data_IF_831557525933
#
_entry.id   IF_831557525933
#
_cell.length_a   1.000
_cell.length_b   1.000
_cell.length_c   1.000
_cell.angle_alpha   90.00
_cell.angle_beta   90.00
_cell.angle_gamma   90.00
#
_symmetry.space_group_name_H-M   'P 1'
#
loop_
_entity.id
_entity.type
_entity.pdbx_description
1 polymer ?
#
# COMPACT_ATOMS: atom_id res chain seq x y z
N UNK A 1 14.04 13.03 -9.01
CA UNK A 1 12.70 12.79 -9.06
C UNK A 1 12.43 12.20 -10.93
N UNK A 2 11.62 11.39 -10.73
CA UNK A 2 11.51 11.10 -12.67
C UNK A 2 10.66 12.62 -13.15
N UNK A 3 10.87 12.58 -14.21
CA UNK A 3 10.60 13.48 -15.16
C UNK A 3 9.06 13.92 -15.22
N UNK A 4 8.03 12.75 -14.71
CA UNK A 4 6.38 12.94 -15.10
C UNK A 4 5.85 12.98 -13.39
N UNK A 5 7.47 13.58 -11.83
CA UNK A 5 6.31 13.72 -10.93
C UNK A 5 6.03 12.31 -9.95
N UNK A 6 6.62 10.94 -10.35
CA UNK A 6 5.81 9.58 -9.96
C UNK A 6 7.17 9.27 -9.79
N UNK A 7 7.35 8.94 -8.29
CA UNK A 7 7.76 7.98 -7.18
C UNK A 7 7.49 6.92 -7.31
N UNK A 8 8.36 5.80 -8.12
CA UNK A 8 8.36 4.38 -8.26
C UNK A 8 8.54 3.65 -6.92
N UNK A 9 7.70 3.38 -6.12
CA UNK A 9 8.33 2.37 -4.91
C UNK A 9 7.94 0.52 -4.47
N UNK A 10 8.60 -0.37 -3.98
CA UNK A 10 8.02 -1.46 -3.89
C UNK A 10 8.06 -1.69 -2.60
N UNK A 11 7.18 -2.72 -2.06
CA UNK A 11 6.70 -3.62 -0.40
C UNK A 11 7.83 -4.64 -0.56
N UNK A 12 8.58 -4.06 0.10
CA UNK A 12 9.72 -5.19 0.15
C UNK A 12 9.26 -6.52 1.46
N UNK A 13 7.95 -6.60 1.48
CA UNK A 13 8.02 -7.73 2.71
C UNK A 13 8.30 -9.17 1.74
N UNK A 14 8.51 -9.20 1.04
CA UNK A 14 8.79 -10.52 0.64
C UNK A 14 10.49 -10.46 0.50
N UNK A 15 11.33 -9.74 0.93
CA UNK A 15 12.53 -10.06 0.68
C UNK A 15 13.01 -9.77 2.25
N UNK A 16 14.15 -9.92 3.19
CA UNK A 16 14.59 -10.11 4.31
C UNK A 16 15.78 -10.23 4.45
N UNK A 17 16.56 -9.62 3.62
CA UNK A 17 17.96 -9.62 3.46
C UNK A 17 17.91 -8.76 4.15
N UNK A 18 19.90 -8.54 4.77
CA UNK A 18 20.05 -6.89 5.08
C UNK A 18 19.93 -5.76 4.50
N UNK A 19 19.67 -4.53 5.62
CA UNK A 19 19.55 -3.55 4.41
C UNK A 19 20.09 -3.04 3.56
N UNK A 20 21.81 -2.99 3.86
CA UNK A 20 22.58 -2.97 2.76
C UNK A 20 22.57 -3.45 1.92
N UNK A 21 22.53 -4.74 1.46
CA UNK A 21 22.15 -5.88 0.30
C UNK A 21 20.14 -5.66 0.05
N UNK A 22 19.37 -5.17 0.52
CA UNK A 22 18.35 -4.89 0.42
C UNK A 22 17.85 -3.66 -0.68
N UNK A 23 18.47 -2.37 0.04
CA UNK A 23 19.27 -0.87 -0.99
C UNK A 23 19.72 -1.21 -2.02
N UNK A 24 20.83 -2.12 -2.38
CA UNK A 24 21.72 -2.28 -3.68
C UNK A 24 20.68 -2.95 -4.47
N UNK A 25 19.77 -4.37 -4.22
CA UNK A 25 18.64 -4.88 -4.77
C UNK A 25 17.91 -3.71 -5.40
N UNK A 26 16.80 -3.49 -4.77
CA UNK A 26 16.27 -2.57 -5.12
C UNK A 26 16.57 -1.10 -5.94
N UNK A 27 18.02 -0.82 -5.82
CA UNK A 27 18.56 -0.02 -6.52
C UNK A 27 18.82 -0.21 -7.88
N UNK A 28 19.02 -1.77 -7.77
CA UNK A 28 19.34 -2.34 -8.87
C UNK A 28 18.02 -3.13 -10.05
N UNK A 29 17.12 -3.02 -9.04
CA UNK A 29 15.58 -3.27 -9.98
C UNK A 29 15.57 -2.05 -10.48
N UNK A 30 15.76 -0.92 -10.13
CA UNK A 30 15.14 0.47 -11.12
C UNK A 30 14.15 1.24 -10.18
N UNK A 31 13.97 1.04 -8.61
CA UNK A 31 12.48 1.66 -8.00
C UNK A 31 13.63 2.80 -7.37
N UNK A 32 13.03 4.00 -6.69
CA UNK A 32 13.37 5.37 -6.40
C UNK A 32 12.95 4.97 -4.61
N UNK A 33 12.53 3.83 -4.48
CA UNK A 33 12.32 3.85 -2.58
C UNK A 33 11.37 2.38 -2.47
N UNK A 34 10.95 2.36 -1.52
CA UNK A 34 10.66 1.41 -0.81
C UNK A 34 9.12 1.79 0.04
N UNK A 35 8.26 0.65 0.43
CA UNK A 35 7.74 0.18 1.05
C UNK A 35 7.79 -0.29 2.30
N UNK A 36 8.69 0.13 3.41
CA UNK A 36 9.39 -1.10 4.35
C UNK A 36 8.49 -1.62 5.60
N UNK A 37 8.31 -3.08 5.54
CA UNK A 37 7.34 -3.29 6.86
C UNK A 37 7.76 -2.87 8.02
N UNK A 38 7.05 -2.58 8.94
CA UNK A 38 7.83 -2.60 10.19
C UNK A 38 7.10 -3.66 10.89
N UNK A 39 7.53 -4.93 11.22
CA UNK A 39 6.94 -5.89 11.89
C UNK A 39 7.95 -7.08 12.57
N UNK A 40 7.39 -8.22 13.13
CA UNK A 40 8.39 -9.38 13.95
C UNK A 40 8.98 -9.93 12.75
N UNK A 41 10.13 -9.66 12.58
CA UNK A 41 11.11 -10.91 11.54
C UNK A 41 11.52 -10.23 10.72
N UNK A 42 11.21 -8.74 10.32
CA UNK A 42 11.89 -7.98 9.66
C UNK A 42 12.93 -7.00 9.77
N UNK A 43 13.31 -6.56 8.99
CA UNK A 43 14.58 -5.63 9.06
C UNK A 43 14.54 -4.50 10.49
N UNK A 44 13.53 -4.24 10.39
CA UNK A 44 12.79 -3.47 11.08
C UNK A 44 11.62 -3.84 12.12
N UNK A 45 11.74 -4.30 13.09
CA UNK A 45 10.33 -4.56 14.34
C UNK A 45 9.88 -3.17 14.90
N UNK A 46 8.78 -3.19 15.55
CA UNK A 46 7.91 -2.47 16.26
C UNK A 46 8.49 -2.43 17.86
N UNK A 47 9.33 -3.09 18.24
CA UNK A 47 10.09 -2.86 19.58
C UNK A 47 11.46 -2.55 19.48
N UNK A 48 11.71 -2.77 18.35
CA UNK A 48 12.96 -1.62 17.85
C UNK A 48 13.00 -0.12 17.02
N UNK A 49 11.32 -0.05 16.78
CA UNK A 49 11.50 1.04 15.52
C UNK A 49 12.25 2.59 15.89
N UNK A 50 12.01 2.93 17.13
CA UNK A 50 12.17 3.97 17.86
C UNK A 50 13.63 4.62 17.01
N UNK A 51 15.35 3.37 16.81
CA UNK A 51 16.32 3.41 16.57
C UNK A 51 16.22 3.14 15.46
N UNK A 52 15.66 2.07 14.98
CA UNK A 52 15.84 0.80 13.60
C UNK A 52 15.06 1.60 12.12
N UNK A 53 14.66 2.54 12.62
CA UNK A 53 13.97 3.01 11.53
C UNK A 53 14.48 4.44 10.74
N UNK A 54 15.09 5.53 11.50
CA UNK A 54 15.75 6.32 11.46
C UNK A 54 17.48 5.46 11.00
N UNK A 55 17.95 4.80 11.52
CA UNK A 55 19.09 3.91 10.88
C UNK A 55 18.84 3.06 9.41
N UNK A 56 17.57 2.17 9.44
CA UNK A 56 17.11 1.81 7.87
C UNK A 56 16.74 3.15 6.91
N UNK A 57 16.43 4.20 7.09
CA UNK A 57 16.45 5.02 6.33
C UNK A 57 17.98 6.00 6.00
N UNK A 58 18.18 5.88 6.90
CA UNK A 58 19.90 6.29 6.06
C UNK A 58 20.48 5.09 5.53
N UNK A 59 20.32 3.67 5.87
CA UNK A 59 21.34 2.90 5.52
C UNK A 59 21.25 3.05 3.78
N UNK A 60 19.96 2.84 3.49
CA UNK A 60 19.01 2.92 2.38
C UNK A 60 19.48 3.86 1.46
N UNK A 61 19.02 5.07 1.86
CA UNK A 61 19.81 6.39 1.32
C UNK A 61 20.94 6.49 0.48
N UNK A 62 21.89 5.64 1.01
CA UNK A 62 23.31 5.85 0.91
C UNK A 62 23.45 4.75 -0.72
N UNK A 63 21.73 3.76 -0.80
CA UNK A 63 22.16 3.48 -2.31
C UNK A 63 21.03 4.35 -3.26
N UNK A 64 20.52 5.51 -2.96
CA UNK A 64 19.39 6.15 -3.69
C UNK A 64 17.78 6.09 -3.35
N UNK A 65 18.07 4.95 -2.39
CA UNK A 65 16.64 4.59 -1.66
C UNK A 65 16.17 5.05 -0.71
N UNK A 66 14.72 5.54 -0.84
CA UNK A 66 13.78 6.66 0.25
C UNK A 66 12.98 5.58 0.25
N UNK A 67 12.74 5.51 2.10
CA UNK A 67 10.96 4.78 2.66
C UNK A 67 9.95 6.07 2.47
N UNK A 68 9.38 5.51 1.66
CA UNK A 68 8.15 6.09 0.92
C UNK A 68 7.52 6.13 2.18
N UNK A 69 6.95 4.97 2.47
CA UNK A 69 6.24 4.67 3.72
C UNK A 69 6.18 3.61 4.15
N UNK A 70 5.77 2.89 5.61
CA UNK A 70 5.73 2.22 6.04
C UNK A 70 4.43 1.27 6.31
N UNK A 71 4.92 -0.40 6.39
CA UNK A 71 3.52 -0.86 6.66
C UNK A 71 3.58 -1.68 8.04
N UNK A 72 2.94 -0.76 9.57
CA UNK A 72 2.91 -1.54 10.62
C UNK A 72 2.15 -0.35 11.61
N UNK A 73 2.39 -0.55 12.60
CA UNK A 73 1.40 0.02 14.10
C UNK A 73 1.58 1.63 14.07
N UNK A 74 0.46 1.63 14.40
CA UNK A 74 0.03 3.44 14.38
C UNK A 74 0.40 4.25 15.55
N UNK A 75 0.65 3.55 16.48
CA UNK A 75 1.18 4.13 18.10
C UNK A 75 2.18 4.96 18.01
N UNK A 76 2.72 6.22 19.07
CA UNK A 76 3.66 7.54 19.14
C UNK A 76 4.52 7.09 18.96
N UNK A 77 5.65 6.15 19.50
CA UNK A 77 6.96 5.81 19.45
C UNK A 77 6.97 5.57 17.71
N UNK A 78 6.50 4.72 17.07
CA UNK A 78 5.97 4.42 15.41
C UNK A 78 6.08 5.99 14.65
N UNK A 79 4.64 6.33 14.91
CA UNK A 79 4.74 8.10 14.18
C UNK A 79 6.08 8.67 13.98
N UNK A 80 6.89 9.05 15.82
CA UNK A 80 7.59 9.99 15.84
C UNK A 80 8.76 9.29 15.23
N UNK A 81 9.62 7.83 15.20
CA UNK A 81 10.27 7.09 14.40
C UNK A 81 10.09 7.90 12.91
N UNK A 82 9.14 7.31 12.55
CA UNK A 82 7.96 7.97 11.11
C UNK A 82 9.18 9.54 11.05
N UNK A 83 8.89 10.69 11.64
CA UNK A 83 8.97 12.17 11.46
C UNK A 83 10.42 12.23 11.86
N UNK A 84 11.09 11.47 12.21
CA UNK A 84 12.45 11.19 12.68
C UNK A 84 13.10 11.03 11.11
N UNK A 85 12.86 9.85 10.78
CA UNK A 85 13.15 9.03 9.85
C UNK A 85 13.03 9.80 8.30
N UNK A 86 12.40 10.89 8.15
CA UNK A 86 11.72 11.22 7.13
C UNK A 86 10.39 10.89 6.23
N UNK A 87 10.12 9.37 6.94
CA UNK A 87 9.07 8.95 6.38
C UNK A 87 7.42 9.61 6.18
N UNK A 88 6.82 9.75 5.25
CA UNK A 88 5.32 10.60 5.92
C UNK A 88 4.05 9.87 5.73
N UNK A 89 4.17 8.33 5.35
CA UNK A 89 3.05 7.79 5.50
C UNK A 89 3.31 6.55 6.00
N UNK A 90 2.44 6.09 7.26
CA UNK A 90 1.77 4.90 7.68
C UNK A 90 0.67 4.18 7.18
N UNK A 91 1.17 2.85 6.40
CA UNK A 91 -0.02 2.68 5.33
C UNK A 91 -0.21 0.93 6.80
N UNK A 92 -1.97 1.21 6.55
CA UNK A 92 -2.33 0.46 7.20
C UNK A 92 -3.55 -0.27 6.36
N UNK A 93 -3.78 -1.91 6.81
CA UNK A 93 -5.37 -2.25 6.42
C UNK A 93 -5.98 -2.33 7.63
N UNK A 94 -7.27 -2.09 7.39
CA UNK A 94 -8.28 -2.12 8.50
C UNK A 94 -9.36 -2.91 8.61
N UNK A 95 -9.46 -4.33 9.26
CA UNK A 95 -9.73 -5.47 9.51
C UNK A 95 -10.94 -4.72 10.33
N UNK A 96 -12.23 -5.90 9.68
CA UNK A 96 -13.56 -5.59 10.52
C UNK A 96 -13.90 -7.07 10.98
N UNK A 97 -14.37 -6.79 12.12
CA UNK A 97 -14.85 -8.23 12.72
C UNK A 97 -16.56 -8.21 12.51
N UNK A 98 -17.04 -9.25 11.71
CA UNK A 98 -18.05 -9.36 11.50
C UNK A 98 -18.89 -9.87 12.16
N UNK A 99 -18.51 -10.52 13.92
CA UNK A 99 -19.31 -10.67 14.66
C UNK A 99 -19.97 -9.24 15.29
N UNK A 100 -19.25 -7.82 15.25
CA UNK A 100 -19.97 -6.52 15.69
C UNK A 100 -20.38 -6.11 14.70
N UNK A 101 -20.48 -6.10 13.75
CA UNK A 101 -20.85 -5.86 12.41
C UNK A 101 -20.07 -4.30 11.98
N UNK A 102 -20.61 -4.26 10.56
CA UNK A 102 -19.82 -2.93 9.93
C UNK A 102 -19.54 -1.17 10.55
N UNK A 103 -21.10 -1.30 11.01
CA UNK A 103 -21.03 0.02 11.19
C UNK A 103 -20.40 0.02 12.88
N UNK A 104 -20.60 -0.53 13.79
CA UNK A 104 -19.72 -0.62 15.34
C UNK A 104 -18.81 -0.60 15.21
N UNK A 105 -18.17 -1.12 14.10
CA UNK A 105 -16.55 -1.18 13.93
C UNK A 105 -15.95 0.04 13.31
N UNK A 106 -16.73 0.82 12.48
CA UNK A 106 -16.18 1.87 11.88
C UNK A 106 -16.27 3.02 12.65
N UNK A 107 -17.26 2.67 13.92
CA UNK A 107 -17.32 3.59 14.95
C UNK A 107 -16.55 3.43 15.73
N UNK A 108 -16.05 2.49 16.28
CA UNK A 108 -14.90 2.07 16.91
C UNK A 108 -13.92 2.45 16.08
N UNK A 109 -13.31 2.39 14.99
CA UNK A 109 -12.05 3.09 14.77
C UNK A 109 -12.04 4.44 14.86
N UNK A 110 -13.50 4.93 14.22
CA UNK A 110 -13.64 6.33 14.13
C UNK A 110 -12.69 6.90 15.77
N UNK A 111 -13.35 6.92 16.71
CA UNK A 111 -12.59 7.06 18.13
C UNK A 111 -11.55 6.73 18.36
N UNK A 112 -10.46 5.78 18.01
CA UNK A 112 -9.35 5.43 17.69
C UNK A 112 -8.41 6.50 16.89
N UNK A 113 -9.39 6.97 15.43
CA UNK A 113 -8.73 7.79 14.62
C UNK A 113 -8.54 9.26 15.46
N UNK A 114 -9.82 9.62 16.42
CA UNK A 114 -9.74 10.69 16.64
C UNK A 114 -8.52 11.23 17.56
N UNK A 115 -8.40 9.93 18.82
CA UNK A 115 -7.15 10.20 19.49
C UNK A 115 -6.03 9.83 18.96
N UNK A 116 -5.86 9.68 17.68
CA UNK A 116 -4.17 9.64 17.28
C UNK A 116 -4.74 11.04 16.29
N UNK A 117 -5.65 12.00 15.93
CA UNK A 117 -5.26 13.15 15.07
C UNK A 117 -4.26 14.29 16.02
N UNK A 118 -4.30 14.47 17.35
CA UNK A 118 -3.10 15.51 17.51
C UNK A 118 -1.83 14.99 17.92
N UNK A 119 -1.76 13.44 17.70
CA UNK A 119 -0.84 12.88 17.57
C UNK A 119 0.59 13.02 16.18
N UNK A 120 -0.51 12.61 15.05
CA UNK A 120 -0.13 13.21 13.86
C UNK A 120 -0.38 14.15 13.44
N UNK A 121 -1.11 14.91 13.93
CA UNK A 121 -0.36 16.62 13.90
C UNK A 121 0.59 17.28 14.18
N UNK A 122 1.18 16.79 15.82
CA UNK A 122 2.47 16.85 16.73
C UNK A 122 3.61 16.38 15.57
N UNK A 123 3.42 15.28 14.79
CA UNK A 123 4.60 14.43 14.22
C UNK A 123 4.12 15.07 12.51
N UNK A 124 3.50 15.33 12.05
CA UNK A 124 3.48 15.66 10.33
C UNK A 124 3.74 14.40 9.58
N UNK A 125 2.80 13.10 10.58
CA UNK A 125 2.79 11.88 9.37
C UNK A 125 1.53 11.69 9.48
N UNK A 126 1.29 11.19 8.15
CA UNK A 126 -0.31 10.71 7.90
C UNK A 126 -0.18 8.96 7.79
N UNK A 127 -1.81 8.89 8.75
CA UNK A 127 -2.31 7.40 8.47
C UNK A 127 -2.53 7.27 6.85
N UNK A 128 -2.07 6.08 6.26
CA UNK A 128 -2.87 5.77 5.43
C UNK A 128 -3.24 5.03 5.22
N UNK A 129 -4.54 4.70 5.02
CA UNK A 129 -5.61 3.47 5.07
C UNK A 129 -6.14 3.09 3.39
N UNK A 130 -5.62 1.61 3.49
CA UNK A 130 -5.56 0.73 2.48
C UNK A 130 -6.83 0.11 2.38
N UNK A 131 -7.41 -0.17 1.10
CA UNK A 131 -8.38 -0.77 0.30
C UNK A 131 -7.96 -2.10 0.73
N UNK A 132 -8.52 -3.42 1.39
CA UNK A 132 -8.04 -4.69 0.81
C UNK A 132 -9.58 -5.64 1.33
N UNK A 133 -9.36 -6.65 0.21
CA UNK A 133 -10.54 -7.74 0.22
C UNK A 133 -10.46 -8.53 1.65
N UNK A 134 -11.42 -8.99 1.16
CA UNK A 134 -11.98 -10.29 2.40
C UNK A 134 -12.15 -9.26 3.90
N UNK A 135 -12.58 -9.76 4.96
CA UNK A 135 -13.00 -8.70 6.50
C UNK A 135 -12.21 -7.58 6.28
N UNK A 136 -12.15 -6.87 5.57
CA UNK A 136 -11.72 -5.61 6.01
C UNK A 136 -12.39 -4.50 5.21
N UNK A 137 -11.88 -3.40 4.67
CA UNK A 137 -12.45 -1.86 4.87
C UNK A 137 -12.05 -2.12 3.07
N UNK A 138 -12.83 -2.76 2.11
CA UNK A 138 -12.61 -3.58 0.92
C UNK A 138 -12.64 -2.15 -0.24
N UNK A 139 -12.99 -1.44 -0.18
CA UNK A 139 -13.46 -0.52 -1.30
C UNK A 139 -12.93 1.19 -0.72
N UNK A 140 -13.60 1.82 -2.50
CA UNK A 140 -13.65 3.56 -2.17
C UNK A 140 -14.65 4.47 -0.98
N UNK A 141 -15.40 3.68 -1.46
CA UNK A 141 -16.69 3.72 -0.67
C UNK A 141 -16.07 3.50 0.91
N UNK A 142 -16.19 2.32 1.43
CA UNK A 142 -15.82 2.16 2.89
C UNK A 142 -14.34 2.69 2.79
N UNK A 143 -13.67 3.30 2.15
CA UNK A 143 -12.41 3.98 2.93
C UNK A 143 -13.25 5.55 2.92
N UNK A 144 -13.88 5.94 1.86
CA UNK A 144 -14.65 7.47 2.16
C UNK A 144 -15.42 7.39 3.39
N UNK A 145 -16.25 6.62 4.10
CA UNK A 145 -17.18 6.97 4.83
C UNK A 145 -16.32 6.19 6.03
N UNK A 146 -15.33 5.73 5.89
CA UNK A 146 -14.32 5.66 7.39
C UNK A 146 -13.67 7.26 8.05
N UNK A 147 -13.00 7.17 6.79
CA UNK A 147 -11.87 8.45 7.05
C UNK A 147 -12.01 9.91 6.46
N UNK A 148 -13.32 9.82 5.33
CA UNK A 148 -13.50 11.23 4.57
C UNK A 148 -13.99 12.16 5.24
N UNK A 149 -14.15 11.92 6.96
CA UNK A 149 -13.98 13.09 7.85
C UNK A 149 -12.77 14.02 8.21
N UNK A 150 -11.98 13.36 7.75
CA UNK A 150 -10.72 13.79 8.51
C UNK A 150 -9.53 14.81 7.31
N UNK A 151 -8.81 15.56 8.33
CA UNK A 151 -8.32 16.55 7.13
C UNK A 151 -7.04 15.17 7.01
N UNK A 152 -6.61 15.22 4.99
CA UNK A 152 -5.79 14.47 4.53
C UNK A 152 -4.56 14.58 5.19
N UNK A 153 -3.90 15.34 5.76
CA UNK A 153 -2.85 15.19 6.28
C UNK A 153 -2.88 14.36 7.12
N UNK A 154 -3.70 13.65 8.31
CA UNK A 154 -4.14 13.40 9.21
C UNK A 154 -3.89 11.50 8.57
N UNK A 155 -4.98 11.58 7.84
CA UNK A 155 -5.67 9.97 7.67
C UNK A 155 -6.18 10.28 5.75
N UNK A 156 -5.17 9.59 5.23
CA UNK A 156 -5.43 9.61 3.79
C UNK A 156 -5.98 7.95 3.24
N UNK A 157 -6.36 7.79 1.70
CA UNK A 157 -6.35 6.78 1.28
C UNK A 157 -5.14 6.16 0.52
N UNK A 158 -4.61 4.94 0.81
CA UNK A 158 -3.84 4.34 -0.04
C UNK A 158 -4.59 3.37 -1.16
N UNK A 159 -4.68 3.79 -2.77
CA UNK A 159 -5.41 2.95 -3.00
C UNK A 159 -5.22 1.99 -3.84
N UNK A 160 -5.88 0.00 -3.72
CA UNK A 160 -4.77 -0.73 -3.79
C UNK A 160 -5.89 -1.18 -5.20
N UNK A 161 -5.33 -1.38 -6.35
CA UNK A 161 -5.97 -1.74 -7.48
C UNK A 161 -6.42 -3.05 -7.99
N UNK A 162 -5.51 -4.28 -7.30
CA UNK A 162 -6.07 -5.21 -7.16
C UNK A 162 -7.49 -5.51 -6.22
N UNK A 163 -7.46 -5.11 -5.52
CA UNK A 163 -8.09 -4.96 -3.94
C UNK A 163 -9.34 -4.40 -4.32
N UNK A 164 -9.58 -3.07 -5.51
CA UNK A 164 -10.68 -2.60 -5.88
C UNK A 164 -11.22 -3.61 -6.69
N UNK A 165 -10.64 -4.20 -8.15
CA UNK A 165 -11.23 -5.20 -8.85
C UNK A 165 -11.82 -5.93 -8.54
N UNK A 166 -11.15 -7.21 -7.56
CA UNK A 166 -11.94 -7.86 -6.70
C UNK A 166 -12.90 -8.31 -6.06
N UNK A 167 -13.37 -7.11 -5.78
CA UNK A 167 -14.50 -6.17 -5.22
C UNK A 167 -15.59 -5.97 -6.15
N UNK A 168 -14.95 -5.74 -7.80
CA UNK A 168 -16.36 -5.64 -8.93
C UNK A 168 -16.01 -3.96 -8.70
N UNK A 169 -15.16 -2.92 -8.38
CA UNK A 169 -15.44 -1.58 -8.53
C UNK A 169 -14.25 -1.35 -9.25
N UNK A 170 -15.10 -0.17 -9.86
CA UNK A 170 -14.42 0.07 -11.30
C UNK A 170 -13.24 1.67 -11.22
N UNK A 171 -12.17 1.47 -11.63
CA UNK A 171 -11.22 2.68 -11.74
C UNK A 171 -11.33 4.22 -11.46
N UNK A 172 -12.38 4.24 -12.44
CA UNK A 172 -12.64 5.50 -13.06
C UNK A 172 -13.21 5.84 -11.72
N UNK A 173 -14.36 5.04 -10.94
CA UNK A 173 -15.00 5.57 -10.21
C UNK A 173 -14.67 5.23 -8.83
N UNK A 174 -13.69 4.23 -8.36
CA UNK A 174 -12.81 4.41 -7.28
C UNK A 174 -12.14 5.51 -7.08
N UNK A 175 -10.82 6.08 -8.10
CA UNK A 175 -10.18 6.83 -7.97
C UNK A 175 -10.94 8.78 -7.52
N UNK A 176 -11.77 8.83 -8.62
CA UNK A 176 -12.29 9.82 -8.12
C UNK A 176 -12.98 10.10 -6.63
N UNK A 177 -13.64 9.03 -6.35
CA UNK A 177 -14.32 8.63 -4.92
C UNK A 177 -13.32 8.91 -3.60
N UNK A 178 -11.84 8.78 -4.27
CA UNK A 178 -10.95 8.66 -2.65
C UNK A 178 -9.58 10.04 -3.29
N UNK A 179 -10.60 10.85 -4.63
CA UNK A 179 -9.40 11.57 -4.92
C UNK A 179 -8.80 12.74 -3.68
N UNK A 180 -9.54 13.15 -3.11
CA UNK A 180 -9.48 14.06 -2.31
C UNK A 180 -8.19 14.03 -0.84
N UNK A 181 -8.39 12.44 -0.68
CA UNK A 181 -7.29 12.07 0.14
C UNK A 181 -6.42 10.65 -0.24
N UNK A 182 -6.16 11.04 -1.64
CA UNK A 182 -5.15 9.98 -2.00
C UNK A 182 -4.21 10.19 -2.09
N UNK A 183 -3.22 9.55 -1.13
CA UNK A 183 -1.92 9.75 -0.73
C UNK A 183 -1.29 8.79 -1.71
N UNK A 184 -1.43 7.67 -1.75
CA UNK A 184 -0.29 6.32 -2.80
C UNK A 184 -1.49 5.42 -3.17
N UNK A 185 -0.89 5.45 -4.58
CA UNK A 185 -1.60 3.78 -5.05
C UNK A 185 -0.48 3.07 -5.09
N UNK A 186 -0.99 1.75 -5.16
CA UNK A 186 -0.64 0.42 -5.03
C UNK A 186 -1.20 -0.61 -6.25
N UNK A 187 0.10 -0.42 -7.29
CA UNK A 187 -0.28 -1.30 -8.45
C UNK A 187 -0.11 -2.34 -8.39
N UNK A 188 -0.83 -3.22 -7.85
CA UNK A 188 -1.14 -4.70 -8.26
C UNK A 188 -2.48 -5.16 -8.72
N UNK A 189 -1.84 -6.28 -9.33
CA UNK A 189 -3.12 -7.22 -10.05
C UNK A 189 -3.42 -8.56 -9.19
N UNK A 190 -4.68 -9.01 -9.91
CA UNK A 190 -4.99 -10.37 -9.53
C UNK A 190 -6.64 -10.76 -9.88
N UNK A 191 -6.83 -11.99 -9.42
CA UNK A 191 -7.98 -12.73 -9.81
C UNK A 191 -9.13 -14.03 -9.22
N UNK A 192 -9.91 -13.95 -9.43
CA UNK A 192 -10.41 -14.64 -8.84
C UNK A 192 -10.20 -16.21 -9.36
N UNK A 193 -10.26 -17.00 -8.57
CA UNK A 193 -9.68 -18.68 -9.04
C UNK A 193 -10.54 -19.82 -8.14
N UNK A 194 -11.23 -21.07 -8.61
CA UNK A 194 -11.53 -21.56 -8.26
C UNK A 194 -11.21 -22.68 -7.51
N UNK A 195 -11.27 -22.95 -5.97
CA UNK A 195 -10.54 -23.85 -5.47
C UNK A 195 -11.21 -25.58 -5.41
N UNK A 196 -11.95 -25.38 -5.37
CA UNK A 196 -12.62 -26.86 -5.43
C UNK A 196 -13.58 -26.92 -6.94
N UNK A 197 -13.20 -28.29 -7.22
CA UNK A 197 -13.83 -29.45 -8.68
C UNK A 197 -14.96 -29.10 -8.42
N UNK A 198 -15.74 -29.77 -9.76
CA UNK A 198 -16.83 -29.05 -10.10
C UNK A 198 -17.74 -30.37 -9.19
N UNK A 199 -17.51 -30.96 -8.62
CA UNK A 199 -17.98 -32.20 -8.32
C UNK A 199 -18.01 -31.80 -6.80
N UNK A 200 -17.58 -30.18 -6.10
CA UNK A 200 -18.04 -30.51 -5.11
C UNK A 200 -19.90 -29.69 -4.47
N UNK A 201 -19.73 -30.00 -4.05
CA UNK A 201 -21.74 -29.44 -3.36
C UNK A 201 -21.39 -27.52 -3.68
N UNK A 202 -20.22 -27.01 -2.84
CA UNK A 202 -20.15 -25.90 -2.91
C UNK A 202 -18.85 -25.63 -3.48
N UNK A 203 -19.01 -24.28 -4.00
CA UNK A 203 -17.99 -23.68 -4.63
C UNK A 203 -17.21 -22.82 -3.89
N UNK A 204 -15.70 -22.94 -3.60
CA UNK A 204 -15.09 -22.04 -3.03
C UNK A 204 -14.00 -21.53 -3.80
N UNK A 205 -13.62 -20.06 -3.30
CA UNK A 205 -12.92 -19.16 -4.45
C UNK A 205 -11.27 -19.00 -3.82
N UNK A 206 -10.51 -18.68 -4.05
CA UNK A 206 -9.05 -17.53 -3.78
C UNK A 206 -8.87 -16.72 -5.05
N UNK A 207 -8.56 -15.70 -4.39
CA UNK A 207 -7.43 -14.60 -5.13
C UNK A 207 -6.40 -15.59 -5.53
N UNK A 208 -5.87 -14.86 -6.54
CA UNK A 208 -4.79 -15.29 -7.40
C UNK A 208 -4.04 -14.31 -7.85
N UNK A 209 -2.67 -13.73 -7.27
CA UNK A 209 -1.88 -12.52 -7.31
C UNK A 209 -1.52 -12.93 -9.22
N UNK A 210 -1.58 -11.74 -9.92
CA UNK A 210 -0.47 -11.61 -11.69
C UNK A 210 -0.02 -10.56 -11.44
N UNK A 211 0.50 -10.54 -12.54
CA UNK A 211 1.40 -9.76 -13.06
C UNK A 211 0.37 -8.37 -13.61
N UNK A 212 0.90 -7.30 -13.72
CA UNK A 212 0.02 -5.98 -14.27
C UNK A 212 -1.18 -6.35 -14.99
N UNK A 213 -0.56 -6.80 -16.10
CA UNK A 213 -1.26 -7.18 -17.51
C UNK A 213 -2.11 -8.24 -17.47
N UNK A 214 -2.62 -9.07 -16.01
CA UNK A 214 -3.03 -10.59 -16.08
C UNK A 214 -4.03 -10.37 -15.01
N UNK A 215 -4.35 -9.83 -14.46
CA UNK A 215 -5.34 -9.41 -13.49
C UNK A 215 -6.45 -8.55 -14.06
N UNK A 216 -7.55 -8.99 -13.32
CA UNK A 216 -8.68 -7.69 -13.27
C UNK A 216 -8.70 -6.67 -13.22
N UNK A 217 -7.87 -5.66 -12.68
CA UNK A 217 -7.59 -4.22 -12.61
C UNK A 217 -6.80 -3.99 -14.20
N UNK A 218 -7.55 -2.99 -15.00
CA UNK A 218 -6.76 -3.01 -16.13
C UNK A 218 -5.80 -1.84 -16.11
N UNK A 219 -4.66 -1.43 -15.46
CA UNK A 219 -3.77 -0.52 -15.09
C UNK A 219 -4.03 0.54 -16.72
N UNK A 220 -3.85 0.23 -17.66
CA UNK A 220 -3.97 1.70 -18.46
C UNK A 220 -5.09 2.42 -18.46
N UNK A 221 -6.33 1.93 -17.74
CA UNK A 221 -7.62 2.93 -17.31
C UNK A 221 -7.29 3.23 -16.31
N UNK A 222 -6.40 2.65 -15.38
CA UNK A 222 -6.04 3.46 -13.40
C UNK A 222 -4.91 4.80 -13.64
N UNK A 223 -4.21 4.52 -14.94
CA UNK A 223 -3.01 5.30 -15.13
C UNK A 223 -3.73 6.36 -16.00
N UNK A 224 -4.51 6.30 -16.96
CA UNK A 224 -5.25 7.16 -18.00
C UNK A 224 -5.77 8.46 -16.77
N UNK A 225 -6.35 7.48 -15.68
CA UNK A 225 -7.53 8.31 -14.36
C UNK A 225 -6.62 9.21 -13.41
N UNK A 226 -5.29 8.71 -13.32
CA UNK A 226 -4.19 9.13 -12.41
C UNK A 226 -3.77 10.42 -13.18
N UNK A 227 -3.46 10.11 -14.64
CA UNK A 227 -2.93 11.52 -15.83
C UNK A 227 -3.83 12.47 -15.73
N UNK A 228 -5.01 12.59 -16.19
CA UNK A 228 -6.14 13.32 -15.94
C UNK A 228 -6.44 14.11 -14.82
N UNK A 229 -6.06 13.52 -14.00
CA UNK A 229 -6.32 14.37 -12.46
C UNK A 229 -4.81 14.98 -12.13
N UNK A 230 -3.41 14.63 -13.12
CA UNK A 230 -2.26 15.26 -12.50
C UNK A 230 -1.92 14.81 -11.54
N UNK A 231 -2.15 13.35 -11.07
CA UNK A 231 -1.25 12.89 -9.98
C UNK A 231 0.19 12.78 -9.98
N UNK A 232 0.86 13.42 -9.01
CA UNK A 232 1.89 12.98 -8.53
C UNK A 232 2.57 12.34 -7.35
N UNK A 233 3.23 11.71 -7.15
CA UNK A 233 3.03 11.00 -6.31
C UNK A 233 4.27 10.11 -5.90
N UNK A 234 3.67 8.66 -5.08
CA UNK A 234 4.17 7.48 -4.69
C UNK A 234 3.04 6.25 -5.61
N UNK A 235 4.07 5.78 -6.87
CA UNK A 235 3.04 4.30 -6.91
C UNK A 235 4.15 3.11 -6.42
N UNK A 236 3.48 2.17 -5.60
CA UNK A 236 3.82 1.20 -4.86
C UNK A 236 3.86 0.14 -6.49
N UNK A 237 4.50 -0.71 -5.63
CA UNK A 237 4.21 -2.11 -6.50
C UNK A 237 4.61 -3.18 -5.60
N UNK A 238 3.85 -3.83 -5.18
CA UNK A 238 3.32 -4.83 -4.21
C UNK A 238 4.55 -6.12 -3.96
N UNK A 239 5.22 -6.42 -4.92
CA UNK A 239 6.39 -7.94 -5.58
C UNK A 239 5.01 -8.74 -5.22
N UNK A 240 3.89 -8.59 -4.86
CA UNK A 240 3.29 -9.95 -4.07
C UNK A 240 2.39 -10.87 -5.49
N UNK A 241 3.35 -12.16 -5.70
CA UNK A 241 2.62 -12.59 -6.36
C UNK A 241 2.33 -14.27 -6.26
N UNK A 242 1.28 -14.85 -6.81
CA UNK A 242 1.10 -16.43 -6.70
C UNK A 242 2.22 -17.26 -6.94
N UNK A 243 2.49 -17.02 -8.31
CA UNK A 243 4.01 -17.63 -8.92
C UNK A 243 4.76 -16.89 -8.36
N UNK A 244 5.69 -17.60 -7.07
CA UNK A 244 6.38 -17.21 -6.18
C UNK A 244 7.67 -16.88 -6.95
N UNK A 245 8.47 -17.88 -7.66
CA UNK A 245 9.44 -18.48 -8.73
C UNK A 245 9.80 -17.46 -9.61
N UNK A 246 8.29 -16.78 -9.35
CA UNK A 246 8.65 -15.76 -10.67
C UNK A 246 8.59 -14.42 -10.25
N UNK A 247 8.73 -13.98 -9.40
CA UNK A 247 8.16 -12.78 -8.51
C UNK A 247 9.58 -11.72 -9.09
N UNK A 248 10.34 -12.23 -9.14
CA UNK A 248 11.83 -11.11 -8.69
C UNK A 248 11.57 -10.54 -10.75
N UNK A 249 11.35 -11.54 -11.26
CA UNK A 249 11.37 -11.07 -12.95
C UNK A 249 9.74 -10.27 -13.14
N UNK A 250 8.89 -11.09 -12.35
CA UNK A 250 7.84 -10.33 -12.66
C UNK A 250 7.30 -8.84 -12.19
N UNK A 251 8.26 -8.53 -11.16
CA UNK A 251 8.33 -7.18 -10.46
C UNK A 251 9.25 -6.47 -11.53
N UNK A 252 10.30 -6.36 -12.01
CA UNK A 252 10.88 -5.62 -12.91
C UNK A 252 9.97 -5.48 -14.46
N UNK A 253 8.87 -6.13 -14.88
CA UNK A 253 8.13 -6.41 -16.01
C UNK A 253 7.01 -5.37 -15.90
N UNK A 254 6.79 -5.57 -14.16
CA UNK A 254 5.45 -4.81 -13.79
C UNK A 254 5.92 -3.11 -13.87
N UNK A 255 7.05 -3.05 -13.10
CA UNK A 255 7.55 -1.64 -13.19
C UNK A 255 8.31 -0.92 -14.62
N UNK A 256 8.16 -1.50 -15.40
CA UNK A 256 8.86 -1.56 -16.58
C UNK A 256 7.17 -1.08 -17.45
N UNK A 257 6.57 -1.84 -17.30
CA UNK A 257 5.19 -1.42 -17.75
C UNK A 257 4.32 -0.43 -17.45
N UNK A 258 4.61 -0.47 -15.85
CA UNK A 258 3.77 1.01 -15.04
C UNK A 258 4.78 2.09 -15.23
N UNK A 259 5.92 2.02 -15.56
CA UNK A 259 6.68 3.62 -16.37
C UNK A 259 5.71 4.01 -18.03
N UNK A 260 5.91 2.93 -18.69
CA UNK A 260 5.49 3.11 -19.94
C UNK A 260 4.03 3.72 -20.35
N UNK A 261 3.32 3.79 -18.97
CA UNK A 261 1.92 4.04 -18.95
C UNK A 261 2.04 5.34 -18.35
N UNK A 262 3.06 6.15 -17.58
CA UNK A 262 3.06 7.17 -17.24
C UNK A 262 3.79 8.29 -17.92
N UNK A 263 4.57 7.44 -19.06
CA UNK A 263 5.30 7.83 -19.71
C UNK A 263 4.92 9.11 -21.12
#
# INVERSE_FOLDING_TARGET
>A
MAENGITYTVFTKRWKMPLPELGQFVHGLGFDGIELPVRPGFQVEPENVAAGLPEAAKVLADFGVRIASIAGPTDEPTIAACAQAGVPIIRICVSIDPAKGYLAEEERLQREYDALVPILDKHGVTVGVQNHCDLCVANAMGMRSLIGKYDPKHFAMVWDAAHCALDGERPELAIDIVWSHLCMVNLKNGIWVRKTGPEADVVTWRHYWTSGRQGLCHWPTVVAELKKRSYTGFVCLTAEYSDHDSADRLIVEDLAFAKSLFA
#
